data_IF_066653941312
#
_entry.id   IF_066653941312
#
_cell.length_a   1.000
_cell.length_b   1.000
_cell.length_c   1.000
_cell.angle_alpha   90.00
_cell.angle_beta   90.00
_cell.angle_gamma   90.00
#
_symmetry.space_group_name_H-M   'P 1'
#
loop_
_entity.id
_entity.type
_entity.pdbx_description
1 polymer ?
#
# COMPACT_ATOMS: atom_id res chain seq x y z
N UNK A 1 -10.94 29.48 -14.78
CA UNK A 1 -11.89 28.44 -14.43
C UNK A 1 -11.03 28.04 -12.81
N UNK A 2 -11.94 28.76 -12.22
CA UNK A 2 -11.51 29.10 -10.94
C UNK A 2 -11.18 27.29 -10.15
N UNK A 3 -10.14 26.93 -9.66
CA UNK A 3 -10.09 25.33 -9.21
C UNK A 3 -10.89 24.97 -8.16
N UNK A 4 -12.36 24.57 -8.11
CA UNK A 4 -12.81 24.12 -6.87
C UNK A 4 -12.56 23.45 -5.34
N UNK A 5 -12.27 24.00 -4.26
CA UNK A 5 -11.69 23.53 -3.24
C UNK A 5 -12.16 21.97 -2.81
N UNK A 6 -11.59 20.87 -2.68
CA UNK A 6 -12.22 19.49 -2.77
C UNK A 6 -13.03 19.54 -1.45
N UNK A 7 -12.59 20.44 -0.47
CA UNK A 7 -13.84 20.27 0.86
C UNK A 7 -15.11 20.64 0.46
N UNK A 8 -15.29 21.58 -0.94
CA UNK A 8 -16.94 22.02 -1.60
C UNK A 8 -17.28 20.67 -0.85
N UNK A 9 -16.80 19.62 -1.52
CA UNK A 9 -17.72 18.72 -1.72
C UNK A 9 -17.74 17.61 -0.42
N UNK A 10 -17.48 17.88 0.74
CA UNK A 10 -17.05 17.46 2.08
C UNK A 10 -17.79 18.78 2.87
N UNK A 11 -19.13 18.99 2.77
CA UNK A 11 -19.15 20.22 4.23
C UNK A 11 -19.10 19.65 5.47
N UNK A 12 -19.57 20.57 6.27
CA UNK A 12 -19.48 20.00 7.76
C UNK A 12 -20.71 19.23 7.99
N UNK A 13 -20.57 18.53 8.92
CA UNK A 13 -21.29 17.01 9.56
C UNK A 13 -20.70 15.40 9.10
N UNK A 14 -21.61 14.74 8.93
CA UNK A 14 -21.28 13.27 8.70
C UNK A 14 -20.34 12.54 7.45
N UNK A 15 -20.77 13.69 6.78
CA UNK A 15 -19.24 13.13 5.64
C UNK A 15 -17.81 13.78 5.73
N UNK A 16 -17.84 14.87 6.57
CA UNK A 16 -16.19 15.86 6.93
C UNK A 16 -15.84 14.45 7.84
N UNK A 17 -16.89 14.06 9.14
CA UNK A 17 -16.71 13.29 9.75
C UNK A 17 -16.16 11.78 8.90
N UNK A 18 -16.49 10.97 8.26
CA UNK A 18 -16.42 10.22 7.46
C UNK A 18 -14.75 10.42 7.09
N UNK A 19 -14.71 11.75 6.18
CA UNK A 19 -13.09 11.55 5.47
C UNK A 19 -11.92 11.42 6.73
N UNK A 20 -12.47 11.93 7.94
CA UNK A 20 -11.33 11.97 8.96
C UNK A 20 -11.36 10.86 9.88
N UNK A 21 -12.38 10.06 9.76
CA UNK A 21 -12.48 8.64 10.53
C UNK A 21 -11.35 7.35 9.10
N UNK A 22 -11.71 7.68 8.03
CA UNK A 22 -10.60 7.15 6.91
C UNK A 22 -9.36 7.48 7.18
N UNK A 23 -9.00 8.76 7.22
CA UNK A 23 -7.64 9.41 7.43
C UNK A 23 -7.10 8.95 8.81
N UNK A 24 -7.85 8.80 9.85
CA UNK A 24 -7.60 8.31 11.22
C UNK A 24 -6.89 6.75 10.89
N UNK A 25 -8.02 5.87 10.50
CA UNK A 25 -7.46 4.40 9.90
C UNK A 25 -6.58 3.88 9.00
N UNK A 26 -6.41 5.15 7.92
CA UNK A 26 -5.05 5.05 7.00
C UNK A 26 -3.74 5.20 7.96
N UNK A 27 -3.79 6.39 8.65
CA UNK A 27 -2.44 6.78 9.18
C UNK A 27 -2.04 5.49 10.65
N UNK A 28 -2.90 5.10 11.02
CA UNK A 28 -3.15 3.71 12.13
C UNK A 28 -2.03 2.34 11.30
N UNK A 29 -2.67 2.29 10.14
CA UNK A 29 -2.56 1.76 9.03
C UNK A 29 -0.33 1.39 8.68
N UNK A 30 -0.21 2.98 8.37
CA UNK A 30 1.13 3.50 8.05
C UNK A 30 2.00 3.64 9.23
N UNK A 31 1.22 3.57 10.13
CA UNK A 31 2.03 3.95 11.70
C UNK A 31 2.51 2.75 12.26
N UNK A 32 2.03 1.86 11.83
CA UNK A 32 2.42 0.22 12.35
C UNK A 32 2.87 -0.58 11.49
N UNK A 33 2.69 -0.41 9.97
CA UNK A 33 3.47 -1.39 8.82
C UNK A 33 4.52 -0.05 8.08
N UNK A 34 5.74 -0.58 8.58
CA UNK A 34 6.71 0.62 8.35
C UNK A 34 7.64 0.00 7.10
N UNK A 35 7.78 -1.36 7.03
CA UNK A 35 8.09 -2.06 5.18
C UNK A 35 7.63 -2.86 4.79
N UNK A 36 7.23 -2.97 3.65
CA UNK A 36 6.84 -3.92 2.84
C UNK A 36 6.14 -4.97 3.10
N UNK A 37 7.10 -5.70 3.63
CA UNK A 37 6.32 -7.11 4.45
C UNK A 37 5.67 -6.96 5.40
N UNK A 38 5.57 -5.82 6.40
CA UNK A 38 4.80 -5.55 7.55
C UNK A 38 3.61 -5.50 6.65
N UNK A 39 3.49 -4.25 5.63
CA UNK A 39 2.54 -3.59 5.02
C UNK A 39 1.70 -5.00 4.49
N UNK A 40 2.30 -5.82 3.74
CA UNK A 40 1.61 -7.32 2.86
C UNK A 40 1.00 -8.52 4.22
N UNK A 41 2.23 -8.13 4.81
CA UNK A 41 1.10 -9.23 6.59
C UNK A 41 -0.25 -8.63 6.85
N UNK A 42 0.13 -7.50 7.18
CA UNK A 42 -1.01 -6.52 7.42
C UNK A 42 -2.57 -6.95 6.75
N UNK A 43 -2.32 -6.00 5.57
CA UNK A 43 -3.07 -6.33 4.44
C UNK A 43 -3.82 -7.85 3.97
N UNK A 44 -2.65 -8.56 3.96
CA UNK A 44 -3.02 -10.24 4.47
C UNK A 44 -4.40 -10.65 5.03
N UNK A 45 -3.34 -10.41 6.46
CA UNK A 45 -4.54 -10.66 7.25
C UNK A 45 -5.90 -9.85 7.53
N UNK A 46 -6.19 -8.77 7.04
CA UNK A 46 -7.08 -8.24 6.71
C UNK A 46 -8.35 -8.47 5.99
N UNK A 47 -7.18 -8.83 4.88
CA UNK A 47 -8.26 -9.90 3.69
C UNK A 47 -8.44 -11.34 4.25
N UNK A 48 -7.80 -11.66 5.05
CA UNK A 48 -8.21 -13.50 5.97
C UNK A 48 -9.64 -12.71 6.24
N UNK A 49 -9.68 -11.93 6.88
CA UNK A 49 -10.78 -11.24 7.88
C UNK A 49 -12.01 -11.00 7.12
N UNK A 50 -11.85 -10.23 5.90
CA UNK A 50 -12.87 -10.05 4.89
C UNK A 50 -13.26 -11.52 4.15
N UNK A 51 -12.81 -12.78 4.34
CA UNK A 51 -13.62 -13.61 3.85
C UNK A 51 -12.76 -14.21 2.95
N UNK A 52 -11.13 -13.38 2.38
CA UNK A 52 -10.66 -13.88 1.35
C UNK A 52 -10.12 -15.17 1.65
N UNK A 53 -10.12 -16.27 0.98
CA UNK A 53 -9.33 -17.57 0.90
C UNK A 53 -8.03 -17.19 0.26
N UNK A 54 -7.08 -18.19 0.90
CA UNK A 54 -5.51 -18.49 0.20
C UNK A 54 -5.81 -19.03 -1.62
N UNK A 55 -4.91 -18.53 -2.09
CA UNK A 55 -5.32 -19.09 -3.44
C UNK A 55 -4.30 -21.05 -3.38
N UNK A 56 -3.37 -20.69 -2.43
CA UNK A 56 -2.54 -21.26 -2.58
C UNK A 56 -3.25 -22.89 -1.99
N UNK A 57 -4.04 -22.78 -0.69
CA UNK A 57 -5.23 -23.54 -0.37
C UNK A 57 -6.05 -24.06 -1.03
N UNK A 58 -6.82 -23.38 -2.03
CA UNK A 58 -7.62 -23.56 -2.82
C UNK A 58 -7.04 -24.21 -3.96
N UNK A 59 -5.32 -23.75 -4.44
CA UNK A 59 -4.73 -25.27 -5.29
C UNK A 59 -4.76 -26.26 -5.04
N UNK A 60 -4.56 -26.43 -3.78
CA UNK A 60 -4.02 -27.69 -2.55
C UNK A 60 -5.31 -28.69 -3.14
N UNK A 61 -6.49 -27.84 -2.92
CA UNK A 61 -7.86 -28.70 -2.46
C UNK A 61 -8.31 -29.25 -4.10
N UNK A 62 -7.88 -28.46 -4.64
CA UNK A 62 -7.84 -28.53 -6.23
C UNK A 62 -9.67 -27.94 -6.48
N UNK A 63 -9.62 -27.03 -5.79
CA UNK A 63 -11.18 -25.68 -5.87
C UNK A 63 -12.03 -25.36 -6.79
N UNK A 64 -12.22 -26.07 -7.28
CA UNK A 64 -12.87 -24.83 -8.23
C UNK A 64 -13.70 -23.51 -7.91
N UNK A 65 -13.26 -22.50 -8.51
CA UNK A 65 -14.04 -21.16 -8.57
C UNK A 65 -15.32 -20.65 -8.82
N UNK A 66 -15.92 -19.97 -8.16
CA UNK A 66 -16.84 -19.86 -8.78
C UNK A 66 -17.29 -18.08 -8.26
N UNK A 67 -18.23 -17.46 -9.10
CA UNK A 67 -18.65 -16.10 -9.34
C UNK A 67 -18.81 -15.29 -7.86
N UNK A 68 -18.35 -14.79 -7.13
CA UNK A 68 -18.65 -13.87 -5.48
C UNK A 68 -17.47 -14.62 -4.70
N UNK A 69 -16.29 -15.61 -5.07
CA UNK A 69 -15.40 -16.25 -4.58
C UNK A 69 -14.29 -14.96 -4.00
N UNK A 70 -13.52 -14.68 -3.22
CA UNK A 70 -12.85 -13.93 -3.08
C UNK A 70 -11.22 -14.60 -2.26
N UNK A 71 -10.33 -14.39 -3.41
CA UNK A 71 -9.13 -14.90 -3.21
C UNK A 71 -8.38 -14.28 -2.84
N UNK A 72 -7.16 -14.18 -1.69
CA UNK A 72 -5.90 -13.51 -1.84
C UNK A 72 -4.50 -14.43 -2.05
N UNK A 73 -3.41 -13.48 -3.17
CA UNK A 73 -2.36 -14.48 -3.37
C UNK A 73 -1.51 -13.80 -2.55
N UNK A 74 -0.78 -14.07 -1.96
CA UNK A 74 0.88 -13.63 -1.60
C UNK A 74 2.03 -13.80 -2.21
N UNK A 75 2.72 -13.06 -2.77
CA UNK A 75 3.65 -13.27 -3.47
C UNK A 75 4.89 -13.06 -2.35
N UNK A 76 5.79 -14.26 -1.96
CA UNK A 76 7.20 -13.97 -0.91
C UNK A 76 6.69 -12.95 0.24
N UNK A 77 5.71 -12.63 0.60
CA UNK A 77 5.51 -11.49 1.50
C UNK A 77 5.76 -10.28 1.49
N UNK A 78 5.66 -10.06 0.31
CA UNK A 78 6.34 -8.39 -0.46
C UNK A 78 4.86 -8.03 -1.20
N UNK A 79 4.65 -8.71 -2.19
CA UNK A 79 3.37 -8.05 -2.60
C UNK A 79 1.95 -9.36 -2.45
N UNK A 80 0.76 -8.69 -2.61
CA UNK A 80 -0.60 -9.01 -2.67
C UNK A 80 -1.50 -8.68 -3.71
N UNK A 81 -2.11 -9.87 -4.09
CA UNK A 81 -3.18 -9.95 -5.04
C UNK A 81 -4.30 -9.89 -4.73
N UNK A 82 -5.16 -9.66 -4.88
CA UNK A 82 -6.82 -9.82 -4.37
C UNK A 82 -7.55 -9.65 -5.77
N UNK A 83 -8.63 -11.27 -6.03
CA UNK A 83 -9.53 -11.07 -6.66
C UNK A 83 -10.16 -11.25 -5.70
N UNK A 84 -11.59 -10.79 -6.80
CA UNK A 84 -13.52 -11.03 -6.48
C UNK A 84 -13.79 -11.53 -8.01
N UNK A 85 -14.27 -12.97 -8.18
CA UNK A 85 -14.45 -13.48 -8.87
C UNK A 85 -15.86 -13.52 -9.52
N UNK A 86 -15.71 -12.79 -11.05
CA UNK A 86 -17.11 -12.28 -11.63
C UNK A 86 -18.00 -13.12 -11.79
N UNK A 87 -19.53 -12.76 -12.68
CA UNK A 87 -20.36 -14.01 -13.14
C UNK A 87 -19.92 -13.86 -14.62
N UNK A 88 -18.86 -13.36 -15.31
CA UNK A 88 -18.15 -13.05 -16.63
C UNK A 88 -17.14 -13.60 -16.86
N UNK A 89 -16.53 -14.42 -17.56
CA UNK A 89 -15.35 -14.96 -18.26
C UNK A 89 -14.41 -14.03 -18.06
N UNK A 90 -13.36 -14.24 -17.96
CA UNK A 90 -11.98 -13.37 -17.81
C UNK A 90 -11.63 -13.12 -18.83
N UNK A 91 -12.07 -13.96 -20.18
CA UNK A 91 -11.71 -13.07 -21.73
C UNK A 91 -12.93 -12.16 -22.02
N UNK A 92 -13.31 -11.97 -20.83
CA UNK A 92 -14.62 -10.75 -21.38
C UNK A 92 -13.90 -9.47 -20.99
N UNK A 93 -13.38 -9.54 -19.97
CA UNK A 93 -12.06 -8.33 -19.23
C UNK A 93 -12.27 -8.43 -17.83
N UNK A 94 -11.55 -7.22 -17.37
CA UNK A 94 -11.15 -7.14 -15.74
C UNK A 94 -11.55 -5.74 -15.48
N UNK A 95 -12.15 -5.23 -14.04
CA UNK A 95 -10.74 -4.26 -13.60
C UNK A 95 -9.79 -4.29 -12.71
N UNK A 96 -8.95 -3.77 -13.31
CA UNK A 96 -7.40 -4.02 -12.22
C UNK A 96 -7.66 -2.62 -11.73
N UNK A 97 -6.86 -2.61 -10.21
CA UNK A 97 -6.58 -1.63 -8.94
C UNK A 97 -5.30 -1.97 -8.75
N UNK A 98 -4.33 -1.23 -8.74
CA UNK A 98 -3.12 -1.13 -8.72
C UNK A 98 -2.19 -0.22 -7.87
N UNK A 99 -1.76 -0.56 -7.19
CA UNK A 99 -1.30 0.43 -5.50
C UNK A 99 0.23 0.06 -5.22
N UNK A 100 1.67 0.59 -5.57
CA UNK A 100 2.39 0.19 -5.27
C UNK A 100 2.37 0.39 -3.19
N UNK A 101 2.95 -0.62 -2.09
CA UNK A 101 3.22 -1.13 -0.93
C UNK A 101 3.99 -0.65 -0.86
N UNK A 102 5.01 -0.02 -0.81
CA UNK A 102 6.63 0.54 -0.33
C UNK A 102 5.69 1.97 0.17
N UNK A 103 6.50 2.57 0.88
CA UNK A 103 6.19 4.18 1.16
C UNK A 103 7.72 4.73 1.66
N UNK A 104 7.77 6.12 1.02
CA UNK A 104 9.06 6.77 1.50
C UNK A 104 9.68 6.79 2.64
N UNK A 105 10.94 6.83 2.99
CA UNK A 105 11.10 6.59 4.77
C UNK A 105 12.39 6.57 4.56
N UNK A 106 12.92 6.99 5.71
CA UNK A 106 14.39 7.27 5.75
C UNK A 106 14.98 6.15 7.12
N UNK A 107 16.03 5.39 6.60
CA UNK A 107 16.65 4.62 7.19
C UNK A 107 17.71 4.96 7.72
N UNK A 108 18.23 4.44 8.67
CA UNK A 108 19.93 4.81 9.23
C UNK A 108 20.23 4.15 9.34
N UNK A 109 21.86 4.40 8.35
CA UNK A 109 22.55 3.66 8.08
C UNK A 109 23.35 2.70 9.59
N UNK A 110 24.12 1.52 9.13
CA UNK A 110 24.40 1.01 10.66
C UNK A 110 25.35 1.24 11.30
N UNK A 111 26.42 2.72 11.17
CA UNK A 111 26.99 3.87 11.66
C UNK A 111 26.29 5.24 11.27
N UNK A 112 25.37 5.44 11.87
CA UNK A 112 24.30 6.62 11.13
C UNK A 112 25.04 7.87 11.97
N UNK A 113 25.94 8.13 12.92
CA UNK A 113 26.38 9.45 13.92
C UNK A 113 27.27 9.35 13.34
N UNK A 114 28.32 10.67 12.89
CA UNK A 114 29.52 11.19 12.87
C UNK A 114 29.29 12.57 13.28
N UNK A 115 30.53 13.22 13.54
CA UNK A 115 31.33 14.36 13.53
C UNK A 115 32.11 15.18 12.65
N UNK A 116 31.08 16.35 12.28
CA UNK A 116 32.29 17.00 11.33
C UNK A 116 31.82 18.38 11.19
N UNK A 117 32.97 19.43 11.14
CA UNK A 117 32.48 21.10 11.71
C UNK A 117 31.81 21.71 12.65
N UNK A 118 32.08 20.39 13.85
CA UNK A 118 31.63 20.89 15.11
C UNK A 118 29.84 20.53 15.20
N UNK A 119 29.44 20.12 14.15
CA UNK A 119 28.32 19.55 14.07
C UNK A 119 28.12 18.05 13.93
N UNK A 120 26.89 17.10 15.10
CA UNK A 120 26.62 15.91 14.89
C UNK A 120 25.36 16.03 13.92
N UNK A 121 26.05 15.48 12.78
CA UNK A 121 25.63 14.61 11.39
C UNK A 121 24.88 13.33 11.51
N UNK A 122 23.70 12.75 10.96
CA UNK A 122 23.00 11.90 10.92
C UNK A 122 23.01 10.93 9.25
N UNK A 123 24.62 10.02 9.28
CA UNK A 123 23.96 9.41 7.73
C UNK A 123 22.69 8.39 7.58
N UNK A 124 21.88 8.81 6.69
CA UNK A 124 20.85 7.98 6.28
C UNK A 124 20.41 7.47 5.01
N UNK A 125 19.62 6.63 4.48
CA UNK A 125 19.12 5.96 3.49
C UNK A 125 18.11 6.67 3.26
N UNK A 126 17.35 7.17 1.90
CA UNK A 126 16.54 7.58 1.84
C UNK A 126 15.64 6.48 0.90
N UNK A 127 14.90 6.06 0.94
CA UNK A 127 14.08 5.35 0.01
C UNK A 127 12.89 6.42 -0.26
N UNK A 128 13.01 6.97 -1.28
CA UNK A 128 12.00 7.41 -2.19
C UNK A 128 11.30 6.24 -3.30
N UNK A 129 10.43 6.62 -3.58
CA UNK A 129 9.63 6.40 -5.03
C UNK A 129 9.71 7.31 -5.60
N UNK A 130 10.29 6.89 -6.87
CA UNK A 130 10.08 7.24 -7.73
C UNK A 130 9.42 8.53 -8.69
N UNK A 131 9.68 9.77 -9.31
CA UNK A 131 10.91 9.22 -10.47
C UNK A 131 12.18 10.07 -10.32
N UNK A 132 13.07 9.42 -10.31
CA UNK A 132 14.26 9.79 -10.09
C UNK A 132 14.59 11.06 -10.99
N UNK A 133 14.55 11.72 -11.15
CA UNK A 133 15.07 13.12 -12.15
C UNK A 133 16.23 12.88 -12.32
N UNK A 134 16.87 12.46 -13.20
CA UNK A 134 18.63 12.53 -13.62
C UNK A 134 18.73 14.48 -13.19
N UNK A 135 19.66 14.31 -12.00
CA UNK A 135 20.07 15.24 -11.73
C UNK A 135 21.22 15.77 -13.04
N UNK A 136 21.30 16.33 -14.06
CA UNK A 136 22.58 16.55 -14.71
C UNK A 136 23.30 17.58 -14.52
N UNK A 137 24.14 17.66 -13.69
CA UNK A 137 25.22 18.17 -13.10
C UNK A 137 25.88 18.42 -14.68
N UNK A 138 25.74 20.12 -14.79
CA UNK A 138 26.32 20.41 -15.78
C UNK A 138 27.75 21.23 -15.23
N UNK A 139 29.08 20.73 -15.90
CA UNK A 139 30.18 21.25 -15.55
C UNK A 139 30.40 22.61 -16.47
#
# INVERSE_FOLDING_TARGET
MEKKNAWEKYPEGTKRQDVFTFAEEYRKFISSCKTERECAAELYRQAKENGFADLSEKIAQNAKLKAGDRIVANNMGKGLALFVIGEKDIEEGMNILGAHIDSPRMDLKQVPLYEDTEMALLLSLIHISEPTRPLYISY
#
